data_IF_517294317777
#
_entry.id   IF_517294317777
#
_cell.length_a   1.000
_cell.length_b   1.000
_cell.length_c   1.000
_cell.angle_alpha   90.00
_cell.angle_beta   90.00
_cell.angle_gamma   90.00
#
_symmetry.space_group_name_H-M   'P 1'
#
loop_
_entity.id
_entity.type
_entity.pdbx_description
1 polymer ?
#
# COMPACT_ATOMS: atom_id res chain seq x y z
N UNK A 1 24.37 20.94 71.31
CA UNK A 1 22.87 20.70 70.40
C UNK A 1 22.04 21.58 70.79
N UNK A 2 21.82 22.66 70.23
CA UNK A 2 20.75 23.84 70.45
C UNK A 2 19.41 23.20 70.19
N UNK A 3 18.68 23.75 70.23
CA UNK A 3 17.11 23.61 70.04
C UNK A 3 17.16 23.60 68.34
N UNK A 4 17.80 24.47 68.09
CA UNK A 4 17.74 25.10 66.84
C UNK A 4 17.85 23.79 65.59
N UNK A 5 18.76 22.81 65.62
CA UNK A 5 19.84 21.70 65.63
C UNK A 5 18.74 20.68 65.16
N UNK A 6 17.86 20.33 66.37
CA UNK A 6 16.76 19.43 66.51
C UNK A 6 15.77 19.79 65.43
N UNK A 7 15.50 20.92 65.60
CA UNK A 7 14.39 21.64 64.59
C UNK A 7 14.90 21.46 63.01
N UNK A 8 15.95 22.15 62.75
CA UNK A 8 16.55 21.90 61.07
C UNK A 8 16.57 20.46 60.44
N UNK A 9 17.01 19.19 61.83
CA UNK A 9 16.98 18.09 61.27
C UNK A 9 15.76 17.38 60.83
N UNK A 10 14.75 17.71 62.01
CA UNK A 10 13.18 17.48 61.56
C UNK A 10 12.79 17.45 60.34
N UNK A 11 13.25 19.11 60.37
CA UNK A 11 12.71 19.93 58.15
C UNK A 11 13.53 19.26 57.70
N UNK A 12 14.67 18.40 57.59
CA UNK A 12 15.20 17.99 56.16
C UNK A 12 14.84 16.50 56.20
N UNK A 13 14.42 16.14 57.21
CA UNK A 13 13.69 14.37 57.12
C UNK A 13 12.13 14.66 56.44
N UNK A 14 11.82 15.79 56.71
CA UNK A 14 10.08 16.03 56.18
C UNK A 14 10.25 16.51 54.83
N UNK A 15 11.73 16.99 54.48
CA UNK A 15 11.81 17.83 52.90
C UNK A 15 12.49 16.46 52.37
N UNK A 16 13.40 15.07 52.55
CA UNK A 16 13.50 13.98 51.92
C UNK A 16 11.80 13.15 51.70
N UNK A 17 11.41 12.97 52.52
CA UNK A 17 9.73 12.88 52.38
C UNK A 17 8.93 13.06 51.81
N UNK A 18 8.71 14.17 51.35
CA UNK A 18 8.00 14.91 50.19
C UNK A 18 8.91 14.98 48.75
N UNK A 19 10.42 14.90 48.90
CA UNK A 19 11.12 14.81 47.73
C UNK A 19 10.68 13.42 46.89
N UNK A 20 10.90 12.24 47.89
CA UNK A 20 10.55 10.82 47.58
C UNK A 20 8.99 10.61 47.41
N UNK A 21 7.83 11.03 47.88
CA UNK A 21 6.55 11.45 47.56
C UNK A 21 6.41 11.84 45.89
N UNK A 22 7.39 12.63 46.02
CA UNK A 22 6.71 13.58 44.31
C UNK A 22 7.76 12.65 43.30
N UNK A 23 9.09 11.77 43.72
CA UNK A 23 9.67 11.11 42.44
C UNK A 23 8.98 9.81 42.61
N UNK A 24 8.51 9.18 43.64
CA UNK A 24 7.54 8.05 43.27
C UNK A 24 6.00 8.55 42.55
N UNK A 25 6.08 9.67 42.93
CA UNK A 25 4.20 9.91 41.85
C UNK A 25 4.87 10.42 40.11
N UNK A 26 6.18 10.91 39.81
CA UNK A 26 7.02 11.19 38.76
C UNK A 26 6.78 9.57 38.09
N UNK A 27 7.63 8.61 38.96
CA UNK A 27 7.57 7.32 38.03
C UNK A 27 6.35 6.41 38.37
N UNK A 28 5.52 6.86 38.93
CA UNK A 28 4.00 6.23 38.86
C UNK A 28 3.49 6.26 37.23
N UNK A 29 3.55 7.93 37.16
CA UNK A 29 2.82 8.78 35.99
C UNK A 29 3.68 8.14 34.86
N UNK A 30 5.00 8.03 34.83
CA UNK A 30 5.93 7.87 33.92
C UNK A 30 5.57 6.43 33.05
N UNK A 31 5.59 5.26 34.23
CA UNK A 31 4.81 4.29 34.07
C UNK A 31 3.42 4.01 33.44
N UNK A 32 2.71 4.60 33.72
CA UNK A 32 1.40 4.75 33.58
C UNK A 32 1.32 5.32 31.78
N UNK A 33 2.23 6.59 31.25
CA UNK A 33 2.25 7.00 30.36
C UNK A 33 2.99 5.83 29.14
N UNK A 34 3.96 5.48 29.39
CA UNK A 34 4.57 4.16 29.19
C UNK A 34 3.35 3.39 28.77
N UNK A 35 2.65 2.47 29.35
CA UNK A 35 1.69 1.80 29.49
C UNK A 35 0.33 2.63 28.10
N UNK A 36 0.40 3.53 28.63
CA UNK A 36 -0.58 3.86 27.03
C UNK A 36 -0.27 3.93 25.92
N UNK A 37 1.32 4.65 25.83
CA UNK A 37 1.93 4.62 24.89
C UNK A 37 2.42 3.26 23.65
N UNK A 38 2.39 2.06 24.60
CA UNK A 38 2.68 0.82 23.84
C UNK A 38 1.26 0.54 23.73
N UNK A 39 0.36 0.26 24.29
CA UNK A 39 -1.61 -0.20 23.88
C UNK A 39 -2.10 0.69 22.73
N UNK A 40 -1.19 2.14 22.60
CA UNK A 40 -1.90 2.86 21.49
C UNK A 40 -0.87 2.17 20.30
N UNK A 41 0.31 2.41 20.68
CA UNK A 41 1.15 1.38 19.68
C UNK A 41 1.04 0.04 18.55
N UNK A 42 0.88 -0.71 19.87
CA UNK A 42 -0.04 -2.16 18.49
C UNK A 42 -1.59 -1.65 17.96
N UNK A 43 -2.19 -0.43 18.58
CA UNK A 43 -3.51 -0.28 17.33
C UNK A 43 -3.07 -0.27 16.62
N UNK A 44 -2.23 1.39 16.11
CA UNK A 44 -1.69 1.42 15.18
C UNK A 44 -1.36 0.77 14.39
N UNK A 45 -0.02 -0.47 14.69
CA UNK A 45 0.18 -1.57 13.97
C UNK A 45 -0.72 -2.23 13.55
N UNK A 46 -1.69 -3.08 14.05
CA UNK A 46 -2.86 -3.50 13.31
C UNK A 46 -3.17 -2.80 12.74
N UNK A 47 -3.42 -1.42 12.45
CA UNK A 47 -4.27 -1.20 10.97
C UNK A 47 -3.11 -0.12 9.86
N UNK A 48 -1.83 -0.38 10.76
CA UNK A 48 -1.01 -0.37 9.29
C UNK A 48 -0.56 -1.23 8.15
N UNK A 49 -0.58 -2.46 9.27
CA UNK A 49 0.05 -3.30 8.34
C UNK A 49 -1.19 -3.66 6.71
N UNK A 50 -0.63 -4.17 5.77
CA UNK A 50 -1.03 -4.30 4.27
C UNK A 50 -2.21 -5.23 4.35
N UNK A 51 -3.51 -4.84 4.16
CA UNK A 51 -4.54 -6.22 3.99
C UNK A 51 -5.10 -5.86 2.48
N UNK A 52 -4.57 -7.21 1.94
CA UNK A 52 -4.81 -7.24 -0.03
C UNK A 52 -6.49 -6.44 0.42
N UNK A 53 -6.99 -5.90 -1.17
CA UNK A 53 -8.22 -5.65 -1.70
C UNK A 53 -9.20 -5.98 -1.05
N UNK A 54 -9.17 -7.19 -1.53
CA UNK A 54 -10.29 -8.32 -1.23
C UNK A 54 -10.72 -8.90 0.13
N UNK A 55 -10.14 -7.79 1.16
CA UNK A 55 -10.14 -8.52 2.78
C UNK A 55 -10.83 -7.04 3.25
N UNK A 56 -11.25 -5.76 2.35
CA UNK A 56 -11.21 -4.67 2.81
C UNK A 56 -13.27 -5.04 3.21
N UNK A 57 -13.78 -4.18 4.07
CA UNK A 57 -14.84 -4.16 4.75
C UNK A 57 -16.17 -3.55 3.78
N UNK A 58 -15.63 -2.81 2.95
CA UNK A 58 -16.33 -2.10 1.80
C UNK A 58 -16.30 -3.33 0.16
N UNK A 59 -15.93 -4.64 0.57
CA UNK A 59 -16.43 -5.95 -0.37
C UNK A 59 -17.52 -6.62 -0.14
N UNK A 60 -18.33 -6.20 0.73
CA UNK A 60 -19.92 -6.83 0.88
C UNK A 60 -20.78 -6.78 -0.04
N UNK A 61 -20.22 -6.37 -1.81
CA UNK A 61 -20.63 -6.02 -2.74
C UNK A 61 -21.51 -7.39 -2.55
N UNK A 62 -22.97 -7.46 -3.04
CA UNK A 62 -24.10 -8.49 -3.22
C UNK A 62 -23.44 -8.98 -4.72
N UNK A 63 -23.94 -10.46 -4.44
CA UNK A 63 -23.86 -11.24 -5.70
C UNK A 63 -23.66 -11.00 -7.02
N UNK A 64 -25.40 -10.04 -7.07
CA UNK A 64 -25.76 -9.43 -8.01
C UNK A 64 -24.72 -8.51 -8.66
N UNK A 65 -24.32 -7.37 -7.61
CA UNK A 65 -23.28 -6.67 -8.33
C UNK A 65 -22.01 -6.77 -8.50
N UNK A 66 -21.62 -8.06 -8.16
CA UNK A 66 -20.45 -8.43 -8.59
C UNK A 66 -20.72 -9.16 -10.26
N UNK A 67 -21.81 -9.76 -10.32
CA UNK A 67 -22.42 -10.10 -11.38
C UNK A 67 -22.72 -9.02 -12.68
N UNK A 68 -22.85 -8.04 -12.43
CA UNK A 68 -23.06 -6.75 -13.15
C UNK A 68 -21.82 -6.03 -13.26
N UNK A 69 -20.87 -5.85 -12.44
CA UNK A 69 -19.04 -5.46 -12.51
C UNK A 69 -18.43 -6.66 -14.00
N UNK A 70 -18.94 -7.59 -13.74
CA UNK A 70 -18.25 -8.79 -14.79
C UNK A 70 -18.70 -9.18 -16.32
N UNK A 71 -20.42 -7.89 -16.39
CA UNK A 71 -20.96 -7.59 -18.02
C UNK A 71 -20.92 -6.23 -18.42
N UNK A 72 -20.33 -5.68 -17.41
CA UNK A 72 -19.84 -4.24 -17.79
C UNK A 72 -19.32 -3.68 -19.54
N UNK A 73 -19.92 -3.42 -20.45
CA UNK A 73 -19.75 -2.57 -21.56
C UNK A 73 -18.60 -1.76 -21.55
N UNK A 74 -16.99 -1.73 -21.39
CA UNK A 74 -16.49 -0.64 -21.49
C UNK A 74 -15.90 0.04 -22.02
N UNK A 75 -16.31 1.70 -22.18
CA UNK A 75 -16.01 2.81 -23.51
C UNK A 75 -14.72 3.25 -23.52
N UNK A 76 -13.63 2.85 -22.56
CA UNK A 76 -12.17 3.20 -21.81
C UNK A 76 -11.61 2.21 -21.35
N UNK A 77 -10.38 1.66 -21.48
CA UNK A 77 -9.70 1.06 -20.68
C UNK A 77 -8.49 0.66 -21.39
N UNK A 78 -7.45 0.22 -20.47
CA UNK A 78 -6.15 -0.18 -21.34
C UNK A 78 -5.60 -1.50 -20.23
N UNK A 79 -4.59 -2.01 -20.96
CA UNK A 79 -3.62 -3.15 -20.42
C UNK A 79 -2.26 -2.55 -20.14
N UNK A 80 -2.07 -2.52 -19.00
CA UNK A 80 -0.62 -1.78 -18.68
C UNK A 80 0.33 -2.90 -17.78
N UNK A 81 1.73 -2.58 -18.60
CA UNK A 81 2.94 -3.53 -17.74
C UNK A 81 3.19 -2.76 -16.91
N UNK A 82 3.67 -3.16 -15.86
CA UNK A 82 4.49 -2.37 -14.53
C UNK A 82 5.63 -3.24 -14.43
N UNK A 83 6.94 -3.07 -15.19
CA UNK A 83 8.11 -3.42 -14.68
C UNK A 83 8.14 -3.93 -12.97
N UNK A 84 8.31 -4.79 -12.16
CA UNK A 84 8.35 -4.82 -11.38
C UNK A 84 10.01 -6.13 -10.96
N UNK A 85 10.44 -6.28 -9.67
CA UNK A 85 11.77 -6.64 -9.42
C UNK A 85 11.59 -7.48 -7.96
N UNK A 86 11.92 -8.42 -7.89
CA UNK A 86 11.92 -9.27 -6.69
C UNK A 86 13.12 -9.40 -6.12
N UNK A 87 14.51 -9.44 -7.04
CA UNK A 87 15.24 -8.78 -6.74
C UNK A 87 16.49 -7.66 -7.56
N UNK A 88 17.52 -7.30 -7.24
CA UNK A 88 18.51 -7.06 -8.30
C UNK A 88 19.88 -7.06 -7.90
N UNK A 89 21.12 -7.12 -8.68
CA UNK A 89 22.39 -7.65 -8.73
C UNK A 89 23.01 -6.33 -8.07
N UNK A 90 24.16 -6.55 -6.28
CA UNK A 90 24.87 -5.26 -6.36
C UNK A 90 26.48 -5.80 -6.21
N UNK A 91 27.64 -5.40 -6.15
CA UNK A 91 28.75 -5.86 -6.21
C UNK A 91 29.00 -7.01 -6.79
N UNK A 92 29.47 -8.28 -6.79
CA UNK A 92 29.95 -9.00 -7.66
C UNK A 92 28.21 -10.43 -7.85
N UNK A 93 27.45 -9.63 -8.11
CA UNK A 93 26.35 -10.30 -8.66
C UNK A 93 25.54 -10.75 -7.58
N UNK A 94 25.45 -10.19 -6.14
CA UNK A 94 25.27 -11.03 -5.22
C UNK A 94 23.41 -10.33 -4.96
N UNK A 95 22.39 -10.79 -5.01
CA UNK A 95 21.10 -10.54 -4.90
C UNK A 95 20.65 -9.75 -3.88
N UNK A 96 20.03 -8.57 -4.11
CA UNK A 96 19.16 -7.87 -2.82
C UNK A 96 18.00 -8.03 -3.09
N UNK A 97 17.37 -8.80 -2.27
CA UNK A 97 15.79 -9.04 -2.56
C UNK A 97 15.10 -7.89 -2.10
N UNK A 98 13.76 -7.59 -2.40
CA UNK A 98 12.81 -6.43 -2.62
C UNK A 98 11.81 -6.78 -2.56
N UNK A 99 10.89 -5.90 -1.17
CA UNK A 99 9.56 -5.97 -1.35
C UNK A 99 8.55 -4.98 -2.56
N UNK A 100 7.86 -5.52 -2.97
CA UNK A 100 7.36 -5.04 -4.38
C UNK A 100 5.56 -4.36 -3.88
N UNK A 101 5.44 -3.13 -3.51
CA UNK A 101 4.13 -2.54 -3.78
C UNK A 101 3.81 -1.97 -5.43
N UNK A 102 2.93 -2.68 -5.86
CA UNK A 102 1.91 -2.20 -7.08
C UNK A 102 0.78 -1.49 -6.36
N UNK A 103 0.96 0.14 -6.82
CA UNK A 103 -0.32 0.75 -6.51
C UNK A 103 -0.66 1.03 -7.82
N UNK A 104 -2.03 1.48 -7.35
CA UNK A 104 -3.16 1.96 -8.67
C UNK A 104 -3.72 2.76 -8.55
N UNK A 105 -4.50 4.27 -8.83
CA UNK A 105 -4.79 5.26 -7.80
C UNK A 105 -5.46 5.87 -9.24
N UNK A 106 -6.83 5.85 -8.92
CA UNK A 106 -7.74 6.70 -9.77
C UNK A 106 -7.70 7.68 -9.63
N UNK A 107 -7.43 8.74 -10.67
CA UNK A 107 -6.98 10.57 -10.86
C UNK A 107 -8.14 10.99 -11.36
N UNK A 108 -9.30 9.63 -11.79
CA UNK A 108 -10.43 10.62 -12.35
C UNK A 108 -11.09 11.38 -10.49
N UNK A 109 -11.46 12.74 -10.26
CA UNK A 109 -11.88 13.49 -9.49
C UNK A 109 -13.44 13.17 -8.85
N UNK A 110 -13.98 12.33 -10.09
CA UNK A 110 -15.74 12.78 -10.17
C UNK A 110 -16.08 11.33 -10.60
N UNK A 111 -14.99 10.13 -11.63
CA UNK A 111 -15.43 8.78 -12.15
C UNK A 111 -14.79 8.19 -11.60
N UNK A 112 -15.55 6.97 -11.42
CA UNK A 112 -15.19 5.40 -10.78
C UNK A 112 -14.31 4.57 -12.05
N UNK A 113 -13.42 3.96 -11.95
CA UNK A 113 -12.68 2.93 -12.27
C UNK A 113 -12.60 1.87 -11.84
N UNK A 114 -12.72 0.70 -12.68
CA UNK A 114 -12.50 -0.26 -12.23
C UNK A 114 -11.57 -0.88 -12.96
N UNK A 115 -10.89 -1.38 -11.44
CA UNK A 115 -8.98 -2.72 -12.01
C UNK A 115 -9.82 -4.13 -12.33
N UNK A 116 -9.96 -4.29 -13.82
CA UNK A 116 -10.11 -5.65 -13.64
C UNK A 116 -9.60 -6.55 -13.63
N UNK A 117 -8.38 -6.74 -13.51
CA UNK A 117 -7.44 -7.98 -13.35
C UNK A 117 -5.79 -7.41 -12.78
N UNK A 118 -5.33 -7.60 -12.37
CA UNK A 118 -4.05 -7.63 -11.65
C UNK A 118 -3.03 -9.14 -11.33
N UNK A 119 -2.64 -9.58 -12.72
CA UNK A 119 -1.22 -10.31 -12.77
C UNK A 119 -0.07 -10.46 -12.43
N UNK A 120 0.37 -11.07 -11.71
CA UNK A 120 1.81 -11.21 -11.47
C UNK A 120 2.95 -12.31 -12.77
N UNK A 121 3.81 -12.00 -13.49
CA UNK A 121 4.79 -13.06 -13.79
C UNK A 121 5.91 -13.20 -13.34
N UNK A 122 6.36 -13.95 -13.43
CA UNK A 122 8.14 -14.05 -13.38
C UNK A 122 8.76 -13.61 -14.80
N UNK A 123 10.52 -14.13 -14.45
CA UNK A 123 11.18 -13.35 -15.74
C UNK A 123 11.03 -14.14 -16.99
N UNK A 124 10.41 -15.49 -16.83
CA UNK A 124 10.41 -16.25 -18.51
C UNK A 124 8.88 -15.76 -18.58
N UNK A 125 8.07 -15.24 -18.24
CA UNK A 125 7.05 -14.85 -18.88
C UNK A 125 5.49 -15.77 -18.45
N UNK A 126 5.83 -16.93 -17.29
CA UNK A 126 4.69 -17.27 -16.46
C UNK A 126 3.86 -16.91 -15.36
N UNK A 127 3.01 -16.76 -15.66
CA UNK A 127 1.75 -16.05 -14.29
C UNK A 127 2.01 -16.89 -13.04
N UNK A 128 2.46 -15.95 -12.42
CA UNK A 128 2.66 -16.79 -10.82
C UNK A 128 1.29 -16.69 -9.86
N UNK A 129 0.73 -15.47 -10.36
CA UNK A 129 -0.02 -14.99 -9.63
C UNK A 129 -1.33 -13.82 -9.97
N UNK A 130 -2.56 -14.34 -9.57
CA UNK A 130 -3.74 -13.24 -9.77
C UNK A 130 -4.34 -12.76 -8.81
N UNK A 131 -4.28 -11.64 -8.55
CA UNK A 131 -4.24 -11.02 -7.29
C UNK A 131 -5.86 -10.38 -7.05
N UNK A 132 -6.30 -10.38 -8.10
CA UNK A 132 -8.28 -10.44 -8.13
C UNK A 132 -9.02 -11.45 -8.73
N UNK A 133 -10.19 -11.44 -8.08
CA UNK A 133 -10.68 -13.05 -8.34
C UNK A 133 -12.11 -12.52 -8.86
N UNK A 134 -12.08 -11.10 -8.77
CA UNK A 134 -13.52 -10.09 -9.31
C UNK A 134 -12.89 -8.48 -9.71
N UNK A 135 -13.77 -8.05 -11.08
CA UNK A 135 -13.50 -6.60 -10.94
C UNK A 135 -13.31 -5.84 -9.42
N UNK A 136 -12.58 -5.29 -8.95
CA UNK A 136 -11.96 -4.17 -8.31
C UNK A 136 -12.90 -2.38 -8.47
N UNK A 137 -13.81 -2.41 -7.90
CA UNK A 137 -14.71 -0.62 -8.28
C UNK A 137 -13.17 0.33 -7.68
N UNK A 138 -12.58 1.13 -7.92
CA UNK A 138 -12.37 2.21 -7.67
C UNK A 138 -12.91 3.39 -7.61
N UNK A 139 -13.39 3.85 -6.54
CA UNK A 139 -13.97 5.28 -6.27
C UNK A 139 -13.05 6.76 -6.75
N UNK A 140 -14.00 7.83 -6.97
CA UNK A 140 -12.58 8.84 -7.38
C UNK A 140 -12.10 9.23 -6.68
N UNK A 141 -11.25 9.27 -6.92
CA UNK A 141 -10.05 9.80 -6.29
C UNK A 141 -8.91 8.46 -5.40
N UNK A 142 -9.69 7.51 -5.42
CA UNK A 142 -9.12 6.35 -4.52
C UNK A 142 -8.16 5.87 -5.11
N UNK A 143 -7.19 4.86 -4.44
CA UNK A 143 -6.33 4.11 -4.37
C UNK A 143 -6.16 2.61 -3.68
N UNK A 144 -5.61 1.85 -4.84
CA UNK A 144 -5.34 0.46 -4.31
C UNK A 144 -3.77 0.18 -4.54
N UNK A 145 -3.19 -1.27 -3.53
CA UNK A 145 -2.31 -1.84 -3.15
C UNK A 145 -2.29 -2.96 -3.06
N UNK A 146 -1.38 -3.76 -4.34
CA UNK A 146 -1.03 -5.34 -3.84
C UNK A 146 0.51 -5.44 -3.47
N UNK A 147 0.73 -6.36 -2.73
CA UNK A 147 2.13 -6.60 -2.20
C UNK A 147 2.33 -8.06 -2.50
N UNK A 148 4.20 -7.81 -3.17
CA UNK A 148 4.62 -9.18 -3.17
C UNK A 148 5.75 -8.78 -1.50
N UNK A 149 5.75 -10.17 -0.87
CA UNK A 149 6.75 -9.77 -0.06
C UNK A 149 8.14 -9.71 -0.61
N UNK A 150 9.47 -9.05 0.38
CA UNK A 150 10.25 -9.17 -0.12
C UNK A 150 11.22 -10.92 0.09
N UNK A 151 10.13 -11.94 0.44
CA UNK A 151 11.06 -13.06 0.36
C UNK A 151 10.50 -13.77 -0.17
N UNK A 152 10.00 -12.96 -1.67
CA UNK A 152 9.68 -14.09 -2.59
C UNK A 152 10.02 -13.37 -3.39
N UNK A 153 11.35 -14.94 -3.98
CA UNK A 153 12.16 -14.56 -5.21
C UNK A 153 11.05 -15.30 -6.42
N UNK A 154 10.28 -15.72 -6.46
CA UNK A 154 9.97 -16.41 -7.59
C UNK A 154 9.93 -15.36 -8.72
N UNK A 155 9.18 -14.21 -8.71
CA UNK A 155 9.42 -13.29 -10.11
C UNK A 155 10.46 -13.27 -10.50
N UNK A 156 11.74 -12.74 -9.84
CA UNK A 156 13.19 -12.99 -10.29
C UNK A 156 13.52 -11.81 -10.61
N UNK A 157 14.43 -11.54 -11.37
CA UNK A 157 14.98 -9.96 -11.84
C UNK A 157 14.47 -9.22 -13.07
N UNK A 158 13.06 -9.88 -13.90
CA UNK A 158 12.21 -9.66 -15.05
C UNK A 158 11.17 -9.34 -14.63
N UNK A 159 10.80 -9.64 -13.29
CA UNK A 159 9.01 -10.01 -12.69
C UNK A 159 8.23 -8.47 -13.43
N UNK A 160 7.23 -8.71 -13.43
CA UNK A 160 6.22 -7.65 -13.88
C UNK A 160 4.89 -8.36 -13.28
N UNK A 161 3.99 -6.86 -13.54
CA UNK A 161 2.67 -7.21 -13.06
C UNK A 161 1.92 -6.51 -14.64
N UNK A 162 0.81 -6.94 -15.25
CA UNK A 162 -0.22 -6.97 -16.14
C UNK A 162 -1.43 -6.42 -15.37
N UNK A 163 -1.54 -5.17 -15.56
CA UNK A 163 -3.04 -4.40 -15.10
C UNK A 163 -3.91 -4.45 -16.27
N UNK A 164 -5.29 -4.49 -16.16
CA UNK A 164 -6.25 -3.97 -16.69
C UNK A 164 -7.27 -3.48 -15.94
N UNK A 165 -7.65 -2.41 -17.22
CA UNK A 165 -8.73 -1.84 -16.11
C UNK A 165 -9.38 -1.12 -17.46
N UNK A 166 -10.85 -0.55 -16.96
CA UNK A 166 -11.61 -0.44 -17.36
C UNK A 166 -12.75 1.02 -16.93
N UNK A 167 -13.13 1.90 -17.83
CA UNK A 167 -14.41 2.68 -17.06
C UNK A 167 -15.49 2.50 -18.38
N UNK A 168 -16.81 2.44 -18.00
CA UNK A 168 -18.20 2.90 -18.54
C UNK A 168 -18.28 4.11 -19.02
N UNK A 169 -17.62 5.03 -18.45
CA UNK A 169 -17.56 6.49 -19.09
C UNK A 169 -16.05 6.78 -20.00
N UNK A 170 -15.81 8.01 -20.28
CA UNK A 170 -14.59 8.58 -19.98
C UNK A 170 -13.94 9.17 -18.87
N UNK A 171 -12.60 9.08 -18.33
CA UNK A 171 -12.21 9.50 -17.17
C UNK A 171 -10.48 9.50 -17.70
N UNK A 172 -10.00 9.97 -16.29
CA UNK A 172 -8.69 10.52 -16.57
C UNK A 172 -7.60 9.09 -16.21
N UNK A 173 -6.56 9.13 -17.28
CA UNK A 173 -5.81 8.34 -16.68
C UNK A 173 -5.23 7.79 -15.77
N UNK A 174 -5.11 6.62 -15.22
CA UNK A 174 -4.92 5.88 -13.97
C UNK A 174 -3.01 6.32 -13.61
N UNK A 175 -2.76 6.03 -12.52
CA UNK A 175 -1.28 6.16 -12.24
C UNK A 175 -0.93 4.58 -11.70
N UNK A 176 -0.35 4.02 -12.71
CA UNK A 176 -0.10 2.71 -11.76
C UNK A 176 1.42 2.31 -11.90
N UNK A 177 1.63 1.95 -10.12
CA UNK A 177 3.36 2.18 -10.41
C UNK A 177 3.60 1.06 -9.39
N UNK A 178 5.13 0.37 -9.71
CA UNK A 178 5.10 -0.47 -9.20
C UNK A 178 6.66 0.28 -7.91
N UNK A 179 6.90 0.26 -6.96
CA UNK A 179 7.17 0.57 -5.60
C UNK A 179 7.88 0.02 -5.18
N UNK A 180 9.42 -0.32 -5.49
CA UNK A 180 10.38 -1.59 -4.57
C UNK A 180 11.60 -0.88 -3.34
N UNK A 181 11.35 -1.74 -2.59
CA UNK A 181 11.96 -1.41 -1.21
C UNK A 181 13.12 -2.58 -1.09
N UNK A 182 14.10 -2.13 -0.64
CA UNK A 182 14.68 -3.15 0.71
C UNK A 182 15.43 -2.05 1.79
N UNK A 183 14.85 -1.86 2.95
CA UNK A 183 15.13 -1.92 4.24
C UNK A 183 15.79 -2.20 5.41
N UNK A 184 16.22 -3.79 4.86
CA UNK A 184 16.90 -4.59 6.06
C UNK A 184 18.25 -4.01 6.20
N UNK A 185 18.86 -3.59 5.94
CA UNK A 185 20.48 -2.80 6.89
C UNK A 185 20.46 -1.77 6.40
N UNK A 186 21.76 -0.97 6.71
CA UNK A 186 22.26 0.55 6.71
C UNK A 186 22.05 1.17 5.65
N UNK A 187 21.81 0.16 4.21
CA UNK A 187 21.80 0.86 3.18
C UNK A 187 20.63 0.18 2.97
N UNK A 188 19.44 1.19 2.95
CA UNK A 188 18.15 1.26 2.19
C UNK A 188 18.08 1.47 0.78
N UNK A 189 17.23 0.64 -0.10
CA UNK A 189 17.80 1.18 -1.53
C UNK A 189 15.76 1.29 -1.79
N UNK A 190 15.05 2.41 -2.19
CA UNK A 190 14.36 2.57 -3.12
C UNK A 190 13.94 3.52 -4.29
N UNK A 191 13.20 2.40 -5.13
CA UNK A 191 12.76 3.09 -6.30
C UNK A 191 11.34 3.11 -6.95
N UNK A 192 10.93 3.78 -7.58
CA UNK A 192 9.61 3.20 -8.05
C UNK A 192 9.60 3.27 -9.26
N UNK A 193 8.79 1.94 -10.51
CA UNK A 193 9.25 2.28 -11.77
C UNK A 193 7.27 2.57 -12.35
N UNK A 194 6.84 3.75 -13.52
CA UNK A 194 5.77 3.70 -13.78
C UNK A 194 5.33 2.56 -15.12
N UNK A 195 3.91 1.89 -14.79
CA UNK A 195 3.81 0.87 -16.09
C UNK A 195 3.48 2.01 -16.94
N UNK A 196 3.39 0.82 -18.36
CA UNK A 196 3.30 1.46 -19.77
C UNK A 196 2.51 0.62 -20.22
N UNK A 197 1.45 1.59 -20.85
CA UNK A 197 0.55 1.02 -21.51
C UNK A 197 0.96 0.24 -22.82
N UNK A 198 0.24 -1.21 -22.60
CA UNK A 198 0.98 -1.96 -24.03
C UNK A 198 -0.80 -2.62 -25.12
N UNK A 199 -1.70 -1.86 -24.12
CA UNK A 199 -2.85 -2.25 -25.25
C UNK A 199 -4.19 -0.88 -24.75
N UNK A 200 -4.60 -0.17 -25.98
CA UNK A 200 -5.87 0.40 -25.34
C UNK A 200 -7.39 -1.02 -25.73
N UNK A 201 -8.43 -0.05 -25.38
CA UNK A 201 -9.63 -0.80 -25.46
C UNK A 201 -10.50 0.45 -26.67
N UNK A 202 -9.98 0.30 -27.72
CA UNK A 202 -10.46 0.60 -29.13
C UNK A 202 -12.05 0.51 -29.21
N UNK A 203 -12.69 1.65 -29.01
CA UNK A 203 -14.18 1.48 -29.54
C UNK A 203 -13.90 1.90 -30.93
N UNK A 204 -14.32 0.72 -31.62
CA UNK A 204 -14.55 0.67 -32.86
C UNK A 204 -15.71 1.85 -33.95
N UNK A 205 -14.99 3.15 -33.59
CA UNK A 205 -15.97 4.09 -34.59
C UNK A 205 -15.70 3.65 -36.05
N UNK A 206 -16.62 2.54 -36.29
CA UNK A 206 -16.65 2.77 -37.50
C UNK A 206 -17.81 3.84 -38.17
N UNK A 207 -16.85 4.96 -38.56
CA UNK A 207 -17.22 6.19 -39.19
C UNK A 207 -16.00 6.76 -40.34
N UNK A 208 -15.90 6.50 -40.99
CA UNK A 208 -16.06 7.18 -42.18
C UNK A 208 -16.37 6.40 -43.71
N UNK A 209 -17.67 6.98 -44.31
CA UNK A 209 -18.26 6.73 -45.33
C UNK A 209 -17.06 7.15 -46.36
N UNK A 210 -16.98 6.16 -47.13
CA UNK A 210 -16.34 6.51 -48.63
C UNK A 210 -17.64 6.73 -49.40
N UNK A 211 -17.68 7.72 -49.38
CA UNK A 211 -18.64 8.66 -50.13
C UNK A 211 -18.09 9.65 -50.94
N UNK A 212 -17.24 9.90 -52.17
CA UNK A 212 -17.42 10.52 -53.06
C UNK A 212 -16.41 9.94 -54.34
N UNK A 213 -17.26 9.25 -55.39
CA UNK A 213 -16.61 8.94 -56.79
C UNK A 213 -17.66 10.59 -56.92
N UNK A 214 -17.84 11.35 -58.58
CA UNK A 214 -17.14 10.88 -59.73
C UNK A 214 -15.99 10.70 -60.31
#
# INVERSE_FOLDING_TARGET
MTKNDFEQIDQSFRQLKIAGAIAVVLILTMLVVAVILDLRTETFEKEARYRPPADRPQDKQSAAERMELQRIKPVQGQTVYVPAYSHIYQDNGQPTLLTITLSIRNTSPDQELIVKSVRYFNTDGEQLKAYLSEPLPLAPMASTEFLVEGGDTSGGVGANFLVQWISEVKVSEPIIEAIMINADRQRGISFARPGKVISELSSTTSDSFQTQTP
#
